data_IF_156473042901
#
_entry.id   IF_156473042901
#
_cell.length_a   1.000
_cell.length_b   1.000
_cell.length_c   1.000
_cell.angle_alpha   90.00
_cell.angle_beta   90.00
_cell.angle_gamma   90.00
#
_symmetry.space_group_name_H-M   'P 1'
#
loop_
_entity.id
_entity.type
_entity.pdbx_description
1 polymer ?
#
# COMPACT_ATOMS: atom_id res chain seq x y z
N UNK A 1 36.47 56.69 3.27
CA UNK A 1 34.92 55.81 4.05
C UNK A 1 34.83 54.59 2.51
N UNK A 2 36.26 53.65 2.89
CA UNK A 2 35.08 52.12 2.29
C UNK A 2 33.97 51.49 3.48
N UNK A 3 32.78 51.60 2.35
CA UNK A 3 31.77 50.42 3.34
C UNK A 3 31.71 49.32 3.18
N UNK A 4 31.92 48.67 3.79
CA UNK A 4 31.99 47.40 3.46
C UNK A 4 30.37 46.57 3.89
N UNK A 5 30.18 45.93 2.69
CA UNK A 5 28.46 45.95 2.74
C UNK A 5 28.94 44.25 3.21
N UNK A 6 28.42 43.47 4.44
CA UNK A 6 28.76 42.57 5.44
C UNK A 6 27.49 41.75 4.44
N UNK A 7 27.20 40.99 3.07
CA UNK A 7 26.10 40.20 2.40
C UNK A 7 25.78 38.91 3.21
N UNK A 8 25.10 38.78 4.32
CA UNK A 8 24.68 37.71 5.01
C UNK A 8 24.28 36.82 4.19
N UNK A 9 24.51 35.96 2.96
CA UNK A 9 24.24 34.86 2.82
C UNK A 9 23.59 33.80 3.70
N UNK A 10 22.21 33.76 3.64
CA UNK A 10 21.14 33.10 4.59
C UNK A 10 21.24 31.82 3.61
N UNK A 11 21.65 30.78 3.75
CA UNK A 11 21.68 29.64 3.99
C UNK A 11 20.30 28.86 4.22
N UNK A 12 19.44 28.79 3.37
CA UNK A 12 18.42 28.06 3.22
C UNK A 12 18.36 26.68 3.44
N UNK A 13 18.97 26.10 3.57
CA UNK A 13 19.47 24.31 3.51
C UNK A 13 17.99 23.97 3.54
N UNK A 14 17.43 23.67 2.41
CA UNK A 14 15.83 22.89 2.74
C UNK A 14 16.57 21.00 3.09
N UNK A 15 16.45 20.85 4.09
CA UNK A 15 16.89 20.28 4.64
C UNK A 15 15.62 18.89 4.22
N UNK A 16 16.41 17.79 2.90
CA UNK A 16 15.35 17.27 2.18
C UNK A 16 15.21 16.15 3.01
N UNK A 17 14.59 16.26 3.81
CA UNK A 17 13.98 14.64 4.37
C UNK A 17 13.43 13.54 3.56
N UNK A 18 14.04 12.20 3.94
CA UNK A 18 14.08 11.37 3.02
C UNK A 18 12.20 10.97 3.04
N UNK A 19 11.48 10.93 3.82
CA UNK A 19 10.22 10.83 3.72
C UNK A 19 9.59 12.35 3.82
N UNK A 20 8.86 12.17 3.17
CA UNK A 20 7.61 13.39 2.34
C UNK A 20 6.20 13.22 2.83
N UNK A 21 5.30 14.28 3.30
CA UNK A 21 3.71 14.10 3.89
C UNK A 21 3.14 13.59 2.22
N UNK A 22 1.96 12.65 2.82
CA UNK A 22 1.00 12.41 1.83
C UNK A 22 0.01 13.89 1.11
N UNK A 23 0.16 13.63 -0.02
CA UNK A 23 -0.96 14.42 -0.67
C UNK A 23 -2.05 14.00 -1.12
N UNK A 24 -3.24 14.56 -1.17
CA UNK A 24 -4.70 14.44 -1.65
C UNK A 24 -4.10 14.28 -3.31
N UNK A 25 -4.66 13.35 -3.61
CA UNK A 25 -5.04 13.02 -5.35
C UNK A 25 -5.78 13.57 -5.95
N UNK A 26 -5.34 14.74 -6.80
CA UNK A 26 -6.21 15.97 -7.18
C UNK A 26 -7.20 15.48 -8.53
N UNK A 27 -8.07 16.07 -9.10
CA UNK A 27 -8.97 16.03 -10.51
C UNK A 27 -9.23 14.53 -10.93
N UNK A 28 -10.42 13.86 -9.43
CA UNK A 28 -10.84 12.92 -9.62
C UNK A 28 -12.11 12.89 -10.11
N UNK A 29 -12.81 12.30 -10.98
CA UNK A 29 -14.56 11.94 -11.26
C UNK A 29 -15.10 11.95 -10.22
N UNK A 30 -15.83 12.23 -9.63
CA UNK A 30 -16.88 12.27 -8.69
C UNK A 30 -17.49 11.05 -8.96
N UNK A 31 -18.59 10.63 -9.99
CA UNK A 31 -19.07 9.98 -10.67
C UNK A 31 -18.18 8.19 -10.62
N UNK A 32 -17.39 8.43 -11.49
CA UNK A 32 -16.23 7.45 -11.29
C UNK A 32 -16.10 6.34 -10.10
N UNK A 33 -16.04 7.53 -8.93
CA UNK A 33 -15.42 7.05 -8.01
C UNK A 33 -17.02 6.26 -7.11
N UNK A 34 -17.93 7.12 -7.33
CA UNK A 34 -19.29 6.53 -6.88
C UNK A 34 -19.55 5.27 -7.46
N UNK A 35 -19.03 4.82 -8.60
CA UNK A 35 -19.24 3.89 -9.39
C UNK A 35 -18.31 2.80 -8.55
N UNK A 36 -16.79 3.22 -8.90
CA UNK A 36 -15.98 2.24 -8.00
C UNK A 36 -15.82 1.42 -6.76
N UNK A 37 -16.55 2.65 -6.01
CA UNK A 37 -17.15 2.47 -4.71
C UNK A 37 -17.80 1.41 -4.54
N UNK A 38 -18.86 1.74 -5.33
CA UNK A 38 -20.11 0.31 -4.96
C UNK A 38 -19.52 -1.15 -5.73
N UNK A 39 -18.93 -1.01 -6.95
CA UNK A 39 -18.56 -1.88 -7.38
C UNK A 39 -17.30 -2.84 -6.40
N UNK A 40 -16.08 -2.17 -5.54
CA UNK A 40 -16.05 -2.58 -4.59
C UNK A 40 -16.14 -3.29 -3.64
N UNK A 41 -17.41 -2.63 -3.58
CA UNK A 41 -18.07 -3.62 -2.49
C UNK A 41 -18.79 -4.49 -2.31
N UNK A 42 -19.13 -5.00 -4.29
CA UNK A 42 -20.78 -5.32 -4.35
C UNK A 42 -19.62 -7.15 -5.13
N UNK A 43 -20.47 -7.84 -4.17
CA UNK A 43 -19.68 -9.48 -4.46
C UNK A 43 -20.09 -9.99 -6.25
N UNK A 44 -21.19 -9.16 -6.83
CA UNK A 44 -21.37 -9.76 -8.39
C UNK A 44 -20.00 -9.69 -9.11
N UNK A 45 -18.69 -9.24 -8.60
CA UNK A 45 -17.29 -9.57 -9.41
C UNK A 45 -17.02 -10.87 -9.32
N UNK A 46 -17.12 -11.22 -8.15
CA UNK A 46 -17.15 -13.01 -8.16
C UNK A 46 -17.86 -13.67 -8.80
N UNK A 47 -17.60 -14.77 -9.41
CA UNK A 47 -18.60 -15.99 -9.90
C UNK A 47 -19.63 -16.73 -9.29
N UNK A 48 -19.43 -16.58 -7.88
CA UNK A 48 -20.25 -17.62 -7.06
C UNK A 48 -21.40 -16.22 -6.25
N UNK A 49 -21.01 -14.78 -6.59
CA UNK A 49 -21.45 -13.85 -5.91
C UNK A 49 -21.09 -13.62 -4.02
N UNK A 50 -19.98 -14.56 -4.18
CA UNK A 50 -19.63 -14.14 -2.28
C UNK A 50 -19.09 -13.43 -1.48
N UNK A 51 -18.11 -13.11 -3.17
CA UNK A 51 -16.49 -12.21 -2.33
C UNK A 51 -16.74 -11.30 -3.22
N UNK A 52 -16.15 -9.94 -2.57
CA UNK A 52 -16.13 -8.28 -2.99
C UNK A 52 -14.68 -8.05 -2.71
N UNK A 53 -14.23 -7.07 -3.45
CA UNK A 53 -12.67 -6.37 -2.64
C UNK A 53 -12.74 -6.11 -1.65
N UNK A 54 -13.87 -5.73 -1.11
CA UNK A 54 -13.81 -5.14 0.20
C UNK A 54 -13.63 -6.36 1.19
N UNK A 55 -14.37 -7.89 0.80
CA UNK A 55 -14.09 -8.98 1.28
C UNK A 55 -12.51 -9.07 2.18
N UNK A 56 -11.60 -8.86 1.47
CA UNK A 56 -10.20 -9.07 1.83
C UNK A 56 -9.73 -7.64 1.64
N UNK A 57 -9.83 -6.54 1.56
CA UNK A 57 -9.31 -5.28 1.91
C UNK A 57 -10.84 -4.53 2.74
N UNK A 58 -10.39 -5.26 3.67
CA UNK A 58 -11.56 -3.81 4.98
C UNK A 58 -11.08 -2.58 5.04
N UNK A 59 -11.74 -1.78 5.30
CA UNK A 59 -11.85 -0.43 5.30
C UNK A 59 -11.87 -0.07 6.80
N UNK A 60 -12.59 -0.59 7.61
CA UNK A 60 -12.31 -0.51 9.36
C UNK A 60 -11.21 -1.31 9.79
N UNK A 61 -10.57 -2.25 9.14
CA UNK A 61 -9.22 -2.78 9.43
C UNK A 61 -7.70 -2.84 8.55
N UNK A 62 -7.70 -1.62 8.45
CA UNK A 62 -6.70 -1.36 7.66
C UNK A 62 -6.06 -1.26 6.19
N UNK A 63 -6.98 -1.47 5.54
CA UNK A 63 -7.35 -1.83 4.48
C UNK A 63 -6.81 -3.27 3.58
N UNK A 64 -6.82 -4.28 4.81
CA UNK A 64 -6.29 -5.57 4.13
C UNK A 64 -7.56 -6.52 5.37
N UNK A 65 -7.42 -7.69 5.34
CA UNK A 65 -7.85 -8.19 6.15
C UNK A 65 -7.31 -8.66 6.99
N UNK A 66 -6.24 -8.51 7.71
CA UNK A 66 -5.35 -8.74 8.88
C UNK A 66 -5.09 -10.91 8.53
N UNK A 67 -5.38 -10.94 7.69
CA UNK A 67 -5.11 -12.68 7.64
C UNK A 67 -3.63 -13.56 7.10
N UNK A 68 -3.13 -14.59 7.70
CA UNK A 68 -1.87 -14.73 7.09
C UNK A 68 -2.10 -14.80 5.62
N UNK A 69 -3.15 -15.42 5.18
CA UNK A 69 -3.44 -15.09 3.95
C UNK A 69 -4.89 -15.26 3.42
N UNK A 70 -5.90 -14.59 2.77
CA UNK A 70 -7.04 -14.25 2.29
C UNK A 70 -7.44 -15.74 1.46
N UNK A 71 -9.20 -15.97 1.69
CA UNK A 71 -9.97 -16.66 1.20
C UNK A 71 -10.62 -16.34 0.43
N UNK A 72 -10.62 -16.54 -1.04
CA UNK A 72 -11.57 -16.55 -1.83
C UNK A 72 -12.83 -17.31 -2.40
N UNK A 73 -13.10 -17.19 -3.28
CA UNK A 73 -14.68 -18.67 -3.71
C UNK A 73 -14.12 -20.08 -2.91
N UNK A 74 -15.42 -20.29 -2.53
CA UNK A 74 -15.37 -22.00 -2.64
C UNK A 74 -14.26 -22.09 -0.78
N UNK A 75 -14.40 -20.42 -0.12
CA UNK A 75 -13.28 -21.05 0.81
C UNK A 75 -11.70 -21.33 0.77
N UNK A 76 -11.81 -21.40 -0.81
CA UNK A 76 -10.43 -21.46 -1.23
C UNK A 76 -8.97 -20.40 -0.62
N UNK A 77 -8.16 -21.60 -0.03
CA UNK A 77 -6.95 -20.03 0.56
C UNK A 77 -6.11 -19.67 -0.13
N UNK A 78 -5.84 -18.11 0.08
CA UNK A 78 -4.76 -17.84 -0.65
C UNK A 78 -2.93 -18.35 -0.22
N UNK A 79 -2.40 -18.10 -1.08
CA UNK A 79 -1.01 -18.53 -0.44
C UNK A 79 0.34 -16.84 -0.12
N UNK A 80 -0.45 -16.30 0.04
CA UNK A 80 -0.06 -15.08 0.16
C UNK A 80 -0.40 -13.83 1.15
N UNK A 81 -0.30 -13.21 1.57
CA UNK A 81 -0.74 -12.47 2.55
C UNK A 81 -1.37 -10.39 1.49
N UNK A 82 -2.43 -10.26 1.73
CA UNK A 82 -3.66 -9.18 1.07
C UNK A 82 -2.62 -8.20 1.34
N UNK A 83 -2.04 -7.20 0.79
CA UNK A 83 -1.45 -6.24 0.99
C UNK A 83 -2.27 -5.37 1.40
N UNK A 84 -2.28 -3.66 2.27
CA UNK A 84 -3.42 -2.66 2.54
C UNK A 84 -3.72 -2.22 0.91
N UNK A 85 -5.25 -1.35 0.60
CA UNK A 85 -5.35 -0.94 0.05
C UNK A 85 -5.19 0.56 -0.08
N UNK A 86 -4.58 1.18 1.23
CA UNK A 86 -4.10 2.28 1.62
C UNK A 86 -3.20 2.83 1.10
N UNK A 87 -3.18 4.08 0.49
CA UNK A 87 -2.09 4.49 -0.14
C UNK A 87 -1.71 3.98 -1.67
N UNK A 88 -2.36 2.61 -1.82
CA UNK A 88 -1.53 1.66 -2.70
C UNK A 88 -2.09 2.63 -4.32
N UNK A 89 -2.37 3.49 -4.62
CA UNK A 89 -2.15 4.85 -5.85
C UNK A 89 -0.81 5.55 -5.39
N UNK A 90 -0.09 5.57 -4.50
CA UNK A 90 1.23 6.21 -4.29
C UNK A 90 2.07 5.00 -4.92
N UNK A 91 2.04 3.91 -5.14
CA UNK A 91 2.73 2.48 -5.37
C UNK A 91 3.24 2.88 -6.70
N UNK A 92 4.72 2.61 -6.91
CA UNK A 92 5.16 2.54 -8.74
C UNK A 92 4.77 1.63 -9.24
N UNK A 93 4.72 0.37 -8.77
CA UNK A 93 3.63 -0.95 -8.96
C UNK A 93 2.96 -1.54 -7.93
N UNK A 94 2.27 -2.42 -8.62
CA UNK A 94 1.20 -2.98 -7.52
C UNK A 94 1.29 -4.65 -7.60
N UNK A 95 0.95 -5.40 -6.79
CA UNK A 95 1.22 -6.69 -5.92
C UNK A 95 2.74 -7.12 -5.09
N UNK A 96 2.73 -7.84 -4.46
CA UNK A 96 4.16 -8.19 -3.84
C UNK A 96 5.22 -8.41 -5.02
N UNK A 97 5.32 -8.84 -6.09
CA UNK A 97 5.97 -8.87 -7.15
C UNK A 97 6.26 -7.78 -8.34
N UNK A 98 5.08 -7.38 -7.98
CA UNK A 98 4.89 -5.59 -9.01
C UNK A 98 4.83 -6.28 -10.34
N UNK A 99 3.87 -7.01 -10.46
CA UNK A 99 3.31 -8.00 -11.90
C UNK A 99 2.64 -6.99 -12.72
N UNK A 100 2.19 -5.75 -11.84
CA UNK A 100 1.02 -5.48 -12.44
C UNK A 100 1.62 -3.70 -12.28
N UNK A 101 1.35 -2.78 -13.54
CA UNK A 101 1.74 -1.27 -13.69
C UNK A 101 1.58 -0.17 -12.83
N UNK A 102 -0.36 -0.48 -12.21
CA UNK A 102 -0.46 0.34 -12.12
C UNK A 102 -2.43 -0.33 -11.26
N UNK A 103 -3.38 0.52 -10.59
CA UNK A 103 -4.52 0.23 -9.69
C UNK A 103 -5.47 -0.61 -10.62
N UNK A 104 -5.55 -0.22 -12.09
CA UNK A 104 -6.23 -0.26 -13.05
C UNK A 104 -5.90 -1.68 -13.46
N UNK A 105 -4.16 -1.72 -14.29
CA UNK A 105 -3.74 -3.18 -13.98
C UNK A 105 -4.40 -4.30 -12.75
N UNK A 106 -4.03 -4.17 -12.05
CA UNK A 106 -3.86 -4.60 -10.93
C UNK A 106 -5.65 -5.61 -10.15
N UNK A 107 -6.59 -4.38 -10.58
CA UNK A 107 -7.94 -5.12 -10.46
C UNK A 107 -8.33 -6.06 -11.38
N UNK A 108 -7.92 -6.16 -12.92
CA UNK A 108 -7.87 -7.28 -13.39
C UNK A 108 -7.67 -9.08 -12.89
N UNK A 109 -7.13 -8.83 -12.07
CA UNK A 109 -6.15 -9.69 -11.27
C UNK A 109 -6.98 -10.44 -10.30
N UNK A 110 -7.81 -10.00 -9.31
CA UNK A 110 -8.22 -10.61 -8.49
C UNK A 110 -9.79 -11.28 -8.99
N UNK A 111 -10.00 -10.72 -9.82
CA UNK A 111 -11.54 -10.62 -11.02
C UNK A 111 -11.49 -11.95 -11.59
N UNK A 112 -10.18 -12.47 -12.00
CA UNK A 112 -10.00 -13.21 -12.95
C UNK A 112 -9.24 -15.13 -12.06
N UNK A 113 -8.37 -14.17 -11.29
CA UNK A 113 -7.96 -15.66 -10.09
C UNK A 113 -8.66 -16.47 -9.35
N UNK A 114 -8.80 -17.79 -10.22
CA UNK A 114 -9.85 -19.09 -9.66
C UNK A 114 -9.69 -19.34 -8.06
N UNK A 115 -8.84 -18.68 -7.54
CA UNK A 115 -8.63 -18.93 -5.68
C UNK A 115 -9.57 -17.37 -5.12
N UNK A 116 -9.50 -16.22 -5.71
CA UNK A 116 -9.44 -15.40 -5.60
C UNK A 116 -11.26 -14.80 -5.39
N UNK A 117 -11.79 -14.34 -7.08
CA UNK A 117 -13.46 -14.00 -7.22
C UNK A 117 -13.41 -14.62 -7.98
N UNK A 118 -12.58 -15.94 -8.65
CA UNK A 118 -12.83 -16.83 -9.95
C UNK A 118 -13.91 -16.19 -11.23
N UNK A 119 -13.85 -15.21 -11.78
CA UNK A 119 -14.98 -14.90 -12.92
C UNK A 119 -13.90 -14.52 -14.09
N UNK A 120 -15.02 -14.29 -14.96
CA UNK A 120 -14.30 -13.82 -15.95
C UNK A 120 -14.90 -12.48 -16.78
N UNK A 121 -13.95 -11.85 -17.66
CA UNK A 121 -14.52 -10.57 -17.95
C UNK A 121 -15.55 -11.00 -18.83
N UNK A 122 -15.69 -12.15 -19.69
CA UNK A 122 -16.43 -12.56 -20.59
C UNK A 122 -18.05 -13.16 -20.14
N UNK A 123 -17.94 -13.62 -18.91
CA UNK A 123 -19.62 -13.38 -17.84
C UNK A 123 -19.63 -12.45 -17.34
N UNK A 124 -18.68 -11.85 -16.85
CA UNK A 124 -18.80 -10.74 -15.71
C UNK A 124 -19.80 -9.78 -16.80
N UNK A 125 -19.75 -9.23 -17.48
CA UNK A 125 -19.88 -8.04 -18.56
C UNK A 125 -21.66 -8.34 -18.91
N UNK A 126 -21.73 -9.28 -19.16
CA UNK A 126 -23.42 -9.34 -19.68
C UNK A 126 -23.84 -9.09 -18.31
N UNK A 127 -23.92 -10.17 -17.16
CA UNK A 127 -23.95 -9.49 -16.02
C UNK A 127 -24.26 -8.51 -15.59
N UNK A 128 -23.19 -7.53 -15.35
CA UNK A 128 -23.68 -5.97 -15.29
C UNK A 128 -24.38 -5.44 -16.22
N UNK A 129 -24.40 -5.90 -17.23
CA UNK A 129 -25.48 -5.62 -18.44
C UNK A 129 -26.88 -5.58 -18.06
N UNK A 130 -27.18 -6.35 -17.24
CA UNK A 130 -28.36 -6.80 -16.42
C UNK A 130 -29.40 -6.43 -15.65
N UNK A 131 -28.07 -5.63 -14.84
CA UNK A 131 -27.98 -5.44 -13.53
C UNK A 131 -28.06 -3.61 -13.43
N UNK A 132 -28.09 -3.16 -12.17
CA UNK A 132 -28.57 -1.40 -11.72
C UNK A 132 -27.60 -0.86 -12.56
N UNK A 133 -26.07 -1.57 -12.67
CA UNK A 133 -24.85 -1.04 -13.17
C UNK A 133 -25.29 -0.52 -14.70
N UNK A 134 -26.08 -1.11 -15.44
CA UNK A 134 -26.26 -0.90 -16.79
C UNK A 134 -25.94 0.48 -16.72
N UNK A 135 -27.07 1.39 -16.36
CA UNK A 135 -27.52 3.03 -16.26
C UNK A 135 -26.76 3.43 -15.98
N UNK A 136 -25.97 3.13 -14.47
CA UNK A 136 -25.02 3.55 -13.88
C UNK A 136 -23.30 4.10 -15.02
N UNK A 137 -22.89 2.75 -15.48
CA UNK A 137 -22.12 3.09 -16.97
C UNK A 137 -22.45 3.91 -17.62
N UNK A 138 -23.48 3.57 -18.30
CA UNK A 138 -23.88 4.74 -19.86
C UNK A 138 -24.23 6.27 -19.31
N UNK A 139 -24.55 6.50 -17.96
CA UNK A 139 -24.11 8.18 -17.75
C UNK A 139 -22.83 8.19 -17.50
N UNK A 140 -21.73 7.27 -17.60
CA UNK A 140 -20.14 7.98 -17.06
C UNK A 140 -19.20 8.11 -18.27
N UNK A 141 -19.50 6.34 -19.15
CA UNK A 141 -18.98 6.04 -20.36
C UNK A 141 -19.79 5.70 -21.64
N UNK A 142 -19.35 6.31 -22.35
CA UNK A 142 -19.48 6.24 -24.11
C UNK A 142 -20.34 4.53 -24.14
N UNK A 143 -18.77 3.89 -24.23
CA UNK A 143 -19.57 2.67 -24.84
C UNK A 143 -19.81 1.84 -23.72
N UNK A 144 -20.24 2.20 -22.57
CA UNK A 144 -21.03 0.90 -21.38
C UNK A 144 -20.08 0.36 -20.25
N UNK A 145 -20.74 -0.71 -20.38
CA UNK A 145 -19.76 -1.32 -19.60
C UNK A 145 -19.14 -2.45 -20.45
N UNK A 146 -17.14 -1.48 -20.42
CA UNK A 146 -16.33 -3.07 -20.59
C UNK A 146 -15.08 -3.04 -19.74
N UNK A 147 -14.73 -3.96 -19.98
CA UNK A 147 -13.25 -4.45 -19.38
C UNK A 147 -12.46 -2.95 -18.64
N UNK A 148 -12.53 -2.28 -19.27
CA UNK A 148 -11.27 -1.15 -19.31
C UNK A 148 -12.15 0.00 -18.55
N UNK A 149 -13.28 -0.23 -18.48
CA UNK A 149 -14.51 1.30 -17.75
C UNK A 149 -14.40 0.25 -16.53
N UNK A 150 -14.97 -1.07 -16.20
CA UNK A 150 -14.93 -1.52 -15.05
C UNK A 150 -13.59 -1.44 -14.35
N UNK A 151 -12.17 -1.71 -14.63
CA UNK A 151 -11.06 -1.23 -14.07
C UNK A 151 -10.72 0.07 -13.64
N UNK A 152 -11.31 0.81 -14.57
CA UNK A 152 -11.22 2.22 -14.22
C UNK A 152 -12.14 3.34 -13.66
N UNK A 153 -13.33 2.47 -13.32
CA UNK A 153 -14.02 2.99 -12.18
C UNK A 153 -13.32 2.68 -10.79
N UNK A 154 -13.47 0.90 -10.79
CA UNK A 154 -12.37 0.78 -9.39
C UNK A 154 -11.19 1.73 -9.15
N UNK A 155 -9.75 1.93 -10.03
CA UNK A 155 -9.14 2.65 -9.92
C UNK A 155 -9.32 4.14 -9.62
N UNK A 156 -10.37 4.44 -10.15
CA UNK A 156 -10.79 5.95 -9.59
C UNK A 156 -11.01 5.94 -8.07
N UNK A 157 -11.74 4.94 -7.03
CA UNK A 157 -12.40 4.73 -6.12
C UNK A 157 -10.80 4.68 -5.19
N UNK A 158 -9.96 3.79 -5.75
CA UNK A 158 -8.24 3.28 -5.07
C UNK A 158 -7.50 4.43 -5.08
N UNK A 159 -7.96 5.87 -5.81
CA UNK A 159 -7.21 6.73 -6.01
C UNK A 159 -7.57 7.47 -4.63
N UNK A 160 -8.99 7.71 -3.99
CA UNK A 160 -9.43 8.14 -3.09
C UNK A 160 -8.85 7.62 -1.64
N UNK A 161 -8.35 6.21 -1.50
CA UNK A 161 -7.86 6.10 -0.29
C UNK A 161 -6.42 6.19 -0.01
N UNK A 162 -6.43 7.61 0.39
CA UNK A 162 -5.32 8.48 0.88
C UNK A 162 -5.36 8.67 2.19
N UNK A 163 -4.68 8.04 3.57
CA UNK A 163 -4.55 8.53 4.97
C UNK A 163 -4.13 9.47 5.37
N UNK A 164 -4.59 10.62 4.84
CA UNK A 164 -3.73 11.88 5.30
C UNK A 164 -3.53 12.37 7.08
N UNK A 165 -3.31 13.20 7.38
CA UNK A 165 -2.83 13.87 8.68
C UNK A 165 -2.43 12.62 9.80
N UNK A 166 -1.29 11.87 8.78
CA UNK A 166 -0.88 11.00 10.38
C UNK A 166 -0.11 11.89 10.66
N UNK A 167 0.44 11.34 12.39
CA UNK A 167 1.31 12.64 13.23
C UNK A 167 2.59 12.91 12.63
N UNK A 168 3.37 12.11 12.21
CA UNK A 168 4.29 12.15 11.47
C UNK A 168 4.01 13.16 10.24
N UNK A 169 2.90 12.76 9.57
CA UNK A 169 3.07 13.85 8.50
C UNK A 169 2.83 15.53 8.76
N UNK A 170 2.20 15.69 10.00
CA UNK A 170 1.77 16.94 10.71
C UNK A 170 3.14 17.60 11.22
N UNK A 171 3.91 16.80 11.72
CA UNK A 171 5.25 16.95 12.04
C UNK A 171 6.28 17.55 11.11
N UNK A 172 6.16 16.89 9.77
CA UNK A 172 6.85 17.58 8.81
C UNK A 172 6.45 18.78 7.81
N UNK A 173 5.39 18.25 8.49
CA UNK A 173 4.49 19.96 7.91
C UNK A 173 4.62 21.20 8.69
N UNK A 174 5.55 20.92 9.95
CA UNK A 174 6.05 21.94 10.88
C UNK A 174 5.57 21.82 12.60
N UNK A 175 4.67 21.08 12.54
CA UNK A 175 3.42 20.56 13.70
C UNK A 175 4.64 19.73 14.92
N UNK A 176 5.62 20.20 15.23
CA UNK A 176 7.03 20.17 16.35
C UNK A 176 6.40 18.94 17.51
N UNK A 177 4.80 19.39 17.74
CA UNK A 177 4.43 18.40 18.89
C UNK A 177 3.61 17.51 18.13
N UNK A 178 3.02 17.16 17.26
CA UNK A 178 2.61 15.80 16.56
C UNK A 178 3.47 14.86 16.96
N UNK A 179 4.73 14.61 17.39
CA UNK A 179 5.39 13.31 17.74
C UNK A 179 5.72 13.63 18.75
N UNK A 180 5.80 12.56 19.40
CA UNK A 180 7.07 12.85 21.44
C UNK A 180 8.32 13.04 20.71
N UNK A 181 9.19 13.16 21.69
CA UNK A 181 10.55 12.57 21.72
C UNK A 181 10.88 11.46 21.53
N UNK A 182 10.46 10.27 22.42
CA UNK A 182 10.43 9.04 21.80
C UNK A 182 10.71 8.63 20.57
N UNK A 183 9.66 9.11 19.60
CA UNK A 183 9.14 9.07 17.65
C UNK A 183 10.32 9.64 17.73
N UNK A 184 11.09 10.96 17.65
CA UNK A 184 11.67 11.07 17.02
C UNK A 184 13.01 10.71 17.12
N UNK A 185 13.24 9.76 17.89
CA UNK A 185 14.60 9.58 18.32
C UNK A 185 14.37 7.64 17.51
N UNK A 186 12.94 7.18 17.56
CA UNK A 186 12.80 6.34 16.44
C UNK A 186 13.45 6.50 15.54
N UNK A 187 13.00 7.98 14.57
CA UNK A 187 12.64 8.11 13.34
C UNK A 187 14.16 8.36 12.91
N UNK A 188 15.20 8.66 13.70
CA UNK A 188 16.58 9.05 13.39
C UNK A 188 17.31 7.49 13.51
N UNK A 189 16.88 6.69 14.94
CA UNK A 189 17.29 5.10 14.29
C UNK A 189 16.82 4.58 13.46
N UNK A 190 15.93 4.86 13.06
CA UNK A 190 15.18 4.61 11.13
C UNK A 190 15.79 4.44 10.19
N UNK A 191 16.26 6.00 10.58
CA UNK A 191 17.97 6.48 9.47
C UNK A 191 18.79 5.78 9.39
N UNK A 192 19.27 5.89 10.83
CA UNK A 192 20.80 5.36 10.87
C UNK A 192 20.64 4.30 11.26
N UNK A 193 20.23 3.50 10.93
CA UNK A 193 20.08 1.57 10.72
C UNK A 193 20.12 1.51 9.48
N UNK A 194 19.80 1.82 8.65
CA UNK A 194 19.55 2.43 7.41
C UNK A 194 18.55 1.81 6.31
N UNK A 195 17.40 1.91 7.35
CA UNK A 195 15.83 1.26 7.13
C UNK A 195 15.51 2.03 5.95
N UNK A 196 15.67 3.27 6.19
CA UNK A 196 15.36 4.36 5.50
C UNK A 196 16.24 4.24 3.98
N UNK A 197 17.19 3.19 3.42
CA UNK A 197 17.68 2.79 2.03
C UNK A 197 16.67 2.28 0.80
N UNK A 198 15.49 1.88 1.93
CA UNK A 198 14.69 1.09 0.77
C UNK A 198 12.80 2.03 1.05
N UNK A 199 12.94 2.25 2.51
CA UNK A 199 11.74 2.67 3.03
C UNK A 199 11.49 4.13 2.99
N UNK A 200 11.60 4.96 1.65
CA UNK A 200 11.24 6.44 1.65
C UNK A 200 10.22 6.88 1.10
N UNK A 201 10.64 7.85 0.71
CA UNK A 201 9.56 8.83 -0.41
C UNK A 201 8.35 9.03 0.17
N UNK A 202 7.13 9.35 -0.66
CA UNK A 202 5.67 9.91 -0.33
C UNK A 202 5.54 8.63 0.76
N UNK A 203 5.25 7.42 0.13
CA UNK A 203 4.68 6.42 0.67
C UNK A 203 5.33 5.43 1.62
N UNK A 204 6.85 5.52 2.40
CA UNK A 204 7.53 5.59 3.03
C UNK A 204 7.84 3.39 2.69
N UNK A 205 8.44 3.74 1.37
CA UNK A 205 8.26 2.21 0.41
C UNK A 205 7.38 2.19 -1.00
N UNK A 206 6.98 1.15 -1.43
CA UNK A 206 6.12 1.52 -2.56
C UNK A 206 6.61 1.96 -3.78
N UNK A 207 8.32 1.99 -4.03
CA UNK A 207 8.68 2.53 -4.87
C UNK A 207 9.87 1.70 -5.27
N UNK A 208 10.55 0.97 -4.76
CA UNK A 208 11.47 0.25 -5.37
C UNK A 208 11.55 -1.06 -5.13
N UNK A 209 12.41 -2.09 -5.85
CA UNK A 209 12.27 -3.36 -5.99
C UNK A 209 13.53 -3.80 -4.90
N UNK A 210 13.35 -4.76 -4.16
CA UNK A 210 14.50 -5.26 -3.01
C UNK A 210 14.82 -6.46 -3.04
N UNK A 211 15.88 -7.21 -2.71
CA UNK A 211 16.16 -8.89 -2.53
C UNK A 211 15.89 -8.81 -1.07
N UNK A 212 14.49 -10.19 -1.00
CA UNK A 212 14.40 -10.25 0.74
C UNK A 212 15.20 -11.51 1.03
N UNK A 213 15.96 -11.06 1.79
CA UNK A 213 17.40 -11.46 2.74
C UNK A 213 18.58 -11.20 1.69
N UNK A 214 18.56 -9.36 1.76
CA UNK A 214 20.01 -8.96 0.68
C UNK A 214 21.50 -9.13 1.71
N UNK A 215 21.48 -8.89 2.57
CA UNK A 215 23.06 -9.39 3.67
C UNK A 215 22.78 -10.55 3.96
N UNK A 216 21.82 -11.58 4.13
CA UNK A 216 21.47 -13.58 4.81
C UNK A 216 20.10 -13.36 4.26
N UNK A 217 20.69 -14.72 3.45
CA UNK A 217 19.48 -15.41 3.11
C UNK A 217 18.66 -15.62 3.53
N UNK A 218 17.20 -15.60 3.23
CA UNK A 218 15.97 -16.21 4.42
C UNK A 218 15.40 -16.43 3.07
N UNK A 219 14.46 -17.45 3.97
CA UNK A 219 13.51 -18.80 3.25
C UNK A 219 12.34 -17.82 2.90
N UNK A 220 11.97 -17.88 1.51
CA UNK A 220 10.73 -17.65 0.79
C UNK A 220 10.16 -18.40 0.12
N UNK A 221 8.80 -19.03 0.00
CA UNK A 221 7.82 -20.13 -0.87
C UNK A 221 8.07 -19.28 -2.14
N UNK A 222 8.11 -18.26 -2.15
CA UNK A 222 7.30 -17.63 -3.22
C UNK A 222 9.09 -16.69 -4.25
N UNK A 223 9.08 -16.98 -5.25
CA UNK A 223 10.51 -16.18 -5.85
C UNK A 223 10.15 -15.06 -6.05
N UNK A 224 9.47 -13.85 -6.22
CA UNK A 224 9.40 -13.31 -6.15
C UNK A 224 9.02 -12.44 -7.43
N UNK A 225 9.80 -11.42 -7.85
CA UNK A 225 9.97 -11.03 -9.54
C UNK A 225 10.28 -11.74 -10.38
N UNK A 226 11.16 -12.91 -10.04
CA UNK A 226 11.13 -14.15 -10.96
C UNK A 226 10.45 -14.71 -11.73
N UNK A 227 9.10 -15.17 -11.01
CA UNK A 227 7.65 -15.45 -11.40
C UNK A 227 6.88 -14.49 -12.69
N UNK A 228 7.47 -13.53 -12.44
CA UNK A 228 7.65 -12.46 -14.02
C UNK A 228 8.50 -12.79 -14.79
N UNK A 229 9.79 -12.44 -14.48
CA UNK A 229 10.68 -12.08 -15.73
C UNK A 229 11.48 -13.47 -16.13
N UNK A 230 11.51 -14.92 -15.28
CA UNK A 230 12.59 -15.69 -15.28
C UNK A 230 13.75 -15.65 -15.46
N UNK A 231 14.33 -14.35 -14.96
CA UNK A 231 15.82 -13.98 -14.77
C UNK A 231 16.41 -14.12 -13.28
N UNK A 232 17.20 -15.09 -12.87
CA UNK A 232 17.73 -15.50 -11.90
C UNK A 232 18.52 -14.35 -11.18
N UNK A 233 18.62 -13.47 -11.34
CA UNK A 233 19.00 -12.28 -10.95
C UNK A 233 17.78 -11.66 -9.83
N UNK A 234 16.46 -11.76 -10.46
CA UNK A 234 15.49 -11.08 -9.89
C UNK A 234 14.58 -12.45 -9.06
N UNK A 235 15.21 -13.41 -8.35
CA UNK A 235 14.88 -14.21 -7.34
C UNK A 235 14.76 -13.48 -6.26
N UNK A 236 13.62 -13.91 -5.56
CA UNK A 236 13.70 -13.24 -3.71
C UNK A 236 13.46 -11.81 -3.98
N UNK A 237 13.38 -10.88 -5.25
CA UNK A 237 12.87 -9.87 -5.46
C UNK A 237 11.59 -9.20 -5.18
N UNK A 238 11.43 -8.49 -4.51
CA UNK A 238 9.51 -7.72 -3.65
C UNK A 238 9.92 -6.16 -3.86
N UNK A 239 8.38 -5.99 -4.27
CA UNK A 239 8.42 -4.77 -4.43
C UNK A 239 8.39 -4.19 -2.51
N UNK A 240 9.26 -3.30 -2.40
CA UNK A 240 9.54 -3.28 -0.43
C UNK A 240 7.80 -2.25 -0.09
N UNK A 241 7.32 -3.32 0.49
CA UNK A 241 5.66 -2.29 1.27
C UNK A 241 5.57 -1.32 2.01
N UNK A 242 4.73 -0.34 1.70
CA UNK A 242 4.90 0.62 2.42
C UNK A 242 4.73 0.81 3.52
N UNK A 243 5.23 1.56 4.58
CA UNK A 243 4.88 1.22 5.94
C UNK A 243 4.07 2.08 6.32
N UNK A 244 3.47 3.00 5.50
CA UNK A 244 2.37 3.67 6.19
C UNK A 244 0.84 2.24 6.72
N UNK A 245 0.40 3.46 7.87
CA UNK A 245 -0.72 2.29 8.69
C UNK A 245 -0.26 0.96 8.76
N UNK A 246 0.94 0.87 8.70
CA UNK A 246 2.05 -0.57 8.99
C UNK A 246 1.24 -0.79 10.69
N UNK A 247 1.09 -0.17 11.59
CA UNK A 247 -0.05 -1.03 12.95
C UNK A 247 -1.30 -1.27 13.24
N UNK A 248 -1.62 -1.21 11.98
CA UNK A 248 -2.91 -1.71 11.09
C UNK A 248 -2.81 -2.74 10.73
N UNK A 249 -2.00 -3.20 9.86
CA UNK A 249 -1.70 -4.44 8.94
C UNK A 249 -1.32 -5.51 9.09
N UNK A 250 -1.42 -6.63 10.32
CA UNK A 250 -0.77 -7.40 10.45
C UNK A 250 -1.44 -8.62 10.34
N UNK A 251 -1.16 -9.59 9.82
CA UNK A 251 0.36 -10.42 10.28
C UNK A 251 1.38 -9.57 8.88
N UNK A 252 2.44 -9.27 9.17
CA UNK A 252 3.55 -8.66 7.99
C UNK A 252 4.29 -9.63 7.41
N UNK A 253 4.81 -8.84 6.27
CA UNK A 253 5.60 -9.90 5.22
C UNK A 253 4.77 -10.18 4.39
N UNK A 254 4.81 -11.01 3.06
CA UNK A 254 4.43 -11.44 1.74
C UNK A 254 3.85 -12.74 1.75
N UNK A 255 3.75 -13.67 3.24
CA UNK A 255 3.49 -14.65 3.83
C UNK A 255 2.71 -14.60 4.97
N UNK A 256 2.88 -13.42 5.37
CA UNK A 256 1.84 -13.07 7.09
C UNK A 256 2.62 -14.00 8.02
N UNK A 257 3.87 -14.18 7.97
CA UNK A 257 4.69 -14.94 9.14
C UNK A 257 4.59 -13.97 10.62
N UNK A 258 4.41 -12.82 10.21
CA UNK A 258 4.94 -12.40 11.82
C UNK A 258 3.31 -11.02 12.42
N UNK A 259 3.36 -11.40 13.43
CA UNK A 259 2.21 -10.97 14.13
C UNK A 259 2.53 -9.63 14.70
N UNK A 260 3.92 -9.91 15.54
CA UNK A 260 4.24 -8.36 15.75
C UNK A 260 5.45 -7.75 15.44
N UNK A 261 5.61 -6.14 15.44
CA UNK A 261 6.00 -5.47 15.10
C UNK A 261 7.74 -5.52 15.59
N UNK A 262 7.76 -6.33 16.07
CA UNK A 262 9.13 -6.34 16.93
C UNK A 262 9.49 -7.53 16.20
N UNK A 263 8.98 -8.78 15.79
CA UNK A 263 9.51 -9.81 15.32
C UNK A 263 9.82 -9.64 14.08
N UNK A 264 9.16 -8.72 13.01
CA UNK A 264 9.80 -8.38 11.69
C UNK A 264 10.58 -6.82 11.81
N UNK A 265 10.55 -6.35 13.19
CA UNK A 265 11.75 -5.52 12.66
C UNK A 265 13.45 -6.09 13.31
N UNK A 266 13.32 -7.05 14.04
CA UNK A 266 14.38 -7.91 14.13
C UNK A 266 14.81 -8.91 13.19
N UNK A 267 14.14 -8.94 12.60
CA UNK A 267 14.20 -9.78 11.56
C UNK A 267 14.84 -8.85 10.14
N UNK A 268 13.80 -8.08 9.62
CA UNK A 268 14.89 -7.05 8.37
C UNK A 268 16.01 -6.88 9.17
N UNK A 269 16.55 -6.26 10.74
CA UNK A 269 17.66 -6.03 10.70
C UNK A 269 18.80 -6.97 10.40
N UNK A 270 17.90 -8.15 11.02
CA UNK A 270 18.89 -9.58 10.85
C UNK A 270 19.31 -9.49 9.23
N UNK A 271 18.53 -10.01 8.50
CA UNK A 271 18.26 -10.60 7.13
C UNK A 271 18.82 -9.37 5.94
N UNK A 272 18.43 -8.12 6.35
CA UNK A 272 18.76 -7.02 4.97
C UNK A 272 20.24 -5.91 5.57
N UNK A 273 20.07 -5.72 6.71
CA UNK A 273 20.67 -4.56 7.34
C UNK A 273 22.38 -5.71 7.80
N UNK A 274 21.79 -6.96 8.04
CA UNK A 274 23.22 -8.33 8.94
C UNK A 274 23.86 -6.91 10.55
N UNK A 275 22.79 -6.35 10.69
CA UNK A 275 22.65 -5.81 12.32
C UNK A 275 22.03 -6.60 13.27
N UNK A 276 22.35 -6.01 14.66
CA UNK A 276 21.52 -6.30 15.58
C UNK A 276 21.22 -5.02 16.20
N UNK A 277 20.21 -5.16 16.49
CA UNK A 277 18.78 -4.01 16.93
C UNK A 277 18.54 -4.40 18.25
N UNK A 278 18.55 -3.51 19.72
CA UNK A 278 18.22 -3.77 21.03
C UNK A 278 16.75 -3.65 21.47
N UNK A 279 16.14 -4.36 21.86
CA UNK A 279 14.89 -3.93 22.59
C UNK A 279 14.35 -2.45 23.05
N UNK A 280 15.53 -1.76 23.48
CA UNK A 280 15.01 -0.14 23.54
C UNK A 280 14.65 0.53 22.20
N UNK A 281 15.96 0.54 20.89
CA UNK A 281 15.75 0.57 19.65
C UNK A 281 14.96 -0.11 18.87
N UNK A 282 14.15 -1.14 19.25
CA UNK A 282 12.95 -1.81 18.77
C UNK A 282 11.74 -0.69 18.98
N UNK A 283 11.55 -0.69 20.31
CA UNK A 283 10.60 0.47 20.97
C UNK A 283 10.44 1.57 20.62
N UNK A 284 11.52 2.42 20.28
CA UNK A 284 11.20 3.51 19.57
C UNK A 284 10.75 3.93 18.22
N UNK A 285 11.91 2.64 17.49
CA UNK A 285 11.66 2.39 16.21
C UNK A 285 10.14 2.21 15.86
N UNK A 286 9.29 1.32 16.90
CA UNK A 286 7.57 0.88 17.26
C UNK A 286 7.11 2.23 17.33
N UNK A 287 7.67 3.14 18.58
CA UNK A 287 7.09 4.40 18.90
C UNK A 287 6.58 5.00 17.53
N UNK A 288 7.58 5.34 16.51
CA UNK A 288 7.86 6.11 14.93
C UNK A 288 6.98 5.39 14.28
N UNK A 289 6.89 4.25 13.91
CA UNK A 289 5.96 3.36 12.93
C UNK A 289 4.33 3.69 13.49
N UNK A 290 4.36 3.86 14.61
CA UNK A 290 2.79 3.92 15.05
C UNK A 290 2.31 5.48 14.49
N UNK A 291 3.28 6.45 14.56
CA UNK A 291 3.07 7.85 13.74
C UNK A 291 2.78 7.81 12.59
N UNK A 292 3.12 6.77 11.79
CA UNK A 292 2.34 6.65 10.36
C UNK A 292 1.33 6.41 9.79
N UNK A 293 0.45 6.06 10.57
CA UNK A 293 -1.18 6.10 10.58
C UNK A 293 -1.67 6.98 10.65
N UNK A 294 -2.45 6.98 9.50
CA UNK A 294 -3.05 8.44 8.97
C UNK A 294 -5.00 7.91 9.42
N UNK A 295 -5.86 9.05 8.71
CA UNK A 295 -6.59 9.02 9.20
C UNK A 295 -7.49 8.41 7.87
N UNK A 296 -8.02 7.63 8.24
CA UNK A 296 -9.10 6.58 7.38
C UNK A 296 -9.83 8.07 6.34
N UNK A 297 -10.22 7.56 5.24
CA UNK A 297 -10.53 8.86 4.40
C UNK A 297 -12.09 8.88 4.49
N UNK A 298 -13.07 9.84 4.17
CA UNK A 298 -14.05 10.27 4.22
C UNK A 298 -15.10 9.40 3.39
N UNK A 299 -14.35 8.89 2.08
CA UNK A 299 -15.03 8.15 1.41
C UNK A 299 -15.41 6.73 1.75
N UNK A 300 -14.60 6.44 2.94
CA UNK A 300 -15.05 4.99 3.38
C UNK A 300 -15.35 5.27 4.40
N UNK A 301 -15.81 6.08 5.25
CA UNK A 301 -15.87 6.29 6.74
C UNK A 301 -17.58 6.50 6.68
N UNK A 302 -18.14 5.36 7.24
CA UNK A 302 -19.63 5.65 7.16
C UNK A 302 -20.68 5.56 5.87
N UNK A 303 -21.63 4.26 5.82
CA UNK A 303 -22.89 4.83 6.31
C UNK A 303 -23.32 4.99 7.79
#
# INVERSE_FOLDING_TARGET
>A
MFRLFLIILLTLSIDAQPITPLKKIKNLNPNKIALGRRLFSDTILSADNTISCESCHQFNQGGDDNLKSSFGIHAQRGDINAPTIYNAAYNFRQFWNGRAKNLKEQAKGPIENPKEMGNSFEHLIPLLKKSQYKTLFDAIYQDGITKENIVDALAEFEKTLITLNSPFDRYLKGDKKAITQKQKEGYEIFKTKGCISCHQGINIGGNLYNKFGLMKASESKRLGRYEITHKEEDKYYFKVPSLRNIEQTAPYLHDGRFKHLKDVIIFMSHYQLAQTITDDEIEKIIAFLKTLTGEIPETVKSR
#
